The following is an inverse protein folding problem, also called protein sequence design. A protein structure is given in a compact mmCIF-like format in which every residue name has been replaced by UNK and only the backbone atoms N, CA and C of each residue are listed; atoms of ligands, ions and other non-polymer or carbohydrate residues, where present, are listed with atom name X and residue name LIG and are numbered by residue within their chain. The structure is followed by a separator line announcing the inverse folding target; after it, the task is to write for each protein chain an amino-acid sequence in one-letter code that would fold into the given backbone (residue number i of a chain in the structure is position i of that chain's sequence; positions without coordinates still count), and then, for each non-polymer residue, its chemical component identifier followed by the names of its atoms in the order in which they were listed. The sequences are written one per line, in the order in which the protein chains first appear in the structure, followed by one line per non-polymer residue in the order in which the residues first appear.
data_IF_364747850179
#
_entry.id   IF_364747850179
#
_cell.length_a   1.000
_cell.length_b   1.000
_cell.length_c   1.000
_cell.angle_alpha   90.00
_cell.angle_beta   90.00
_cell.angle_gamma   90.00
#
_symmetry.space_group_name_H-M   'P 1'
#
loop_
_entity.id
_entity.type
_entity.pdbx_description
1 polymer ?
#
# COMPACT_ATOMS: atom_id res chain seq x y z
N UNK A 1 4.58 -9.07 -7.79
CA UNK A 1 3.98 -10.12 -6.64
C UNK A 1 4.96 -10.57 -6.44
N UNK A 2 5.26 -10.93 -5.12
CA UNK A 2 6.30 -12.13 -4.77
C UNK A 2 5.65 -13.26 -4.97
N UNK A 3 6.29 -14.22 -5.02
CA UNK A 3 5.91 -16.17 -5.19
C UNK A 3 5.85 -16.71 -3.78
N UNK A 4 6.65 -15.43 -2.75
CA UNK A 4 5.95 -16.37 -1.52
C UNK A 4 4.57 -15.91 -0.79
N UNK A 5 3.71 -15.60 -1.83
CA UNK A 5 2.40 -15.40 -0.99
C UNK A 5 1.65 -16.75 -1.53
N UNK A 6 2.30 -17.04 -2.53
CA UNK A 6 1.25 -18.32 -3.03
C UNK A 6 0.46 -18.20 -4.37
N UNK A 7 -0.68 -19.01 -4.32
CA UNK A 7 -1.85 -19.17 -5.88
C UNK A 7 -2.20 -18.06 -5.88
N UNK A 8 -2.87 -17.66 -7.23
CA UNK A 8 -3.73 -16.37 -7.41
C UNK A 8 -4.84 -16.49 -6.73
N UNK A 9 -5.32 -16.78 -5.80
CA UNK A 9 -6.12 -16.32 -5.03
C UNK A 9 -6.17 -15.70 -3.39
N UNK A 10 -4.82 -16.34 -3.56
CA UNK A 10 -4.50 -15.53 -2.29
C UNK A 10 -3.43 -14.15 -2.42
N UNK A 11 -2.91 -14.21 -3.36
CA UNK A 11 -2.22 -13.27 -4.35
C UNK A 11 -3.50 -11.79 -4.56
N UNK A 12 -4.60 -12.32 -4.67
CA UNK A 12 -5.84 -11.73 -5.46
C UNK A 12 -6.68 -10.98 -3.91
N UNK A 13 -6.71 -11.89 -3.34
CA UNK A 13 -7.44 -11.23 -2.05
C UNK A 13 -6.18 -10.39 -1.09
N UNK A 14 -5.07 -10.47 -1.26
CA UNK A 14 -4.19 -9.39 -0.40
C UNK A 14 -4.28 -8.32 -1.56
N UNK A 15 -3.95 -8.04 -2.71
CA UNK A 15 -4.12 -7.07 -3.21
C UNK A 15 -5.60 -6.29 -3.41
N UNK A 16 -6.58 -7.01 -3.12
CA UNK A 16 -8.35 -6.46 -2.55
C UNK A 16 -8.49 -6.09 -1.52
N UNK A 17 -7.32 -6.63 -0.29
CA UNK A 17 -7.37 -6.08 1.11
C UNK A 17 -6.90 -4.78 1.04
N UNK A 18 -5.69 -4.19 0.12
CA UNK A 18 -4.69 -3.21 -0.06
C UNK A 18 -5.66 -2.39 -0.69
N UNK A 19 -6.02 -2.06 -1.66
CA UNK A 19 -6.83 -1.87 -2.47
C UNK A 19 -7.72 -1.01 -1.90
N UNK A 20 -8.51 -1.99 -0.97
CA UNK A 20 -9.86 -1.34 -0.37
C UNK A 20 -9.16 -0.42 1.12
N UNK A 21 -8.06 -0.67 1.79
CA UNK A 21 -7.58 0.32 2.69
C UNK A 21 -6.79 1.78 2.35
N UNK A 22 -6.49 1.65 1.16
CA UNK A 22 -6.23 2.63 0.17
C UNK A 22 -7.72 3.45 0.12
N UNK A 23 -8.56 2.93 -0.76
CA UNK A 23 -9.50 3.41 -1.00
C UNK A 23 -10.55 3.85 -0.33
N UNK A 24 -10.49 3.51 1.19
CA UNK A 24 -11.47 4.13 2.47
C UNK A 24 -10.46 5.56 2.89
N UNK A 25 -9.13 5.41 2.90
CA UNK A 25 -8.48 6.22 3.42
C UNK A 25 -7.83 7.42 2.43
N UNK A 26 -8.51 7.47 1.03
CA UNK A 26 -7.69 8.11 -0.03
C UNK A 26 -7.68 9.51 0.52
N UNK A 27 -9.03 10.00 1.27
CA UNK A 27 -8.57 11.38 1.28
C UNK A 27 -7.51 11.96 3.32
N UNK A 28 -6.89 10.75 3.46
CA UNK A 28 -6.49 11.01 4.64
C UNK A 28 -5.61 12.15 4.89
N UNK A 29 -5.59 13.45 4.23
CA UNK A 29 -4.84 14.70 4.19
C UNK A 29 -3.12 13.96 3.92
N UNK A 30 -2.62 13.12 3.13
CA UNK A 30 -1.39 13.03 2.88
C UNK A 30 -0.94 14.01 1.57
N UNK A 31 -0.05 14.70 1.46
CA UNK A 31 0.40 15.19 0.44
C UNK A 31 0.41 14.25 -0.80
N UNK A 32 0.10 15.00 -2.10
CA UNK A 32 0.88 14.65 -3.44
C UNK A 32 1.71 13.19 -3.21
N UNK A 33 1.73 11.94 -3.08
CA UNK A 33 2.71 11.32 -3.06
C UNK A 33 2.26 9.79 -3.94
N UNK A 34 3.22 9.40 -4.74
CA UNK A 34 3.24 7.57 -4.99
C UNK A 34 3.51 6.92 -3.41
N UNK A 35 2.51 6.26 -3.51
CA UNK A 35 2.76 5.04 -2.80
C UNK A 35 2.64 3.94 -3.38
N UNK A 36 4.05 2.98 -2.82
CA UNK A 36 4.07 1.48 -3.31
C UNK A 36 3.93 0.79 -2.05
N UNK A 37 2.45 -0.15 -2.29
CA UNK A 37 2.09 -1.41 -1.32
C UNK A 37 2.42 -2.27 -1.31
N UNK A 38 3.52 -2.85 -0.60
CA UNK A 38 4.17 -4.33 -0.75
C UNK A 38 3.19 -5.39 0.14
N UNK A 39 2.42 -5.95 -0.46
CA UNK A 39 1.73 -7.56 0.40
C UNK A 39 2.82 -8.12 0.65
N UNK A 40 2.84 -8.93 2.05
CA UNK A 40 3.70 -9.36 3.08
C UNK A 40 2.75 -10.41 3.23
N UNK A 41 3.63 -11.88 3.47
CA UNK A 41 2.38 -13.31 3.55
C UNK A 41 1.56 -13.38 4.61
N UNK A 42 2.13 -13.02 5.18
CA UNK A 42 1.22 -12.67 6.97
C UNK A 42 -0.34 -11.70 6.60
N UNK A 43 -0.44 -10.58 5.43
CA UNK A 43 -1.53 -10.27 5.15
C UNK A 43 -2.74 -11.57 4.79
N UNK A 44 -2.58 -12.52 4.17
CA UNK A 44 -3.34 -14.00 3.82
C UNK A 44 -4.38 -14.50 4.75
N UNK A 45 -3.88 -14.08 5.98
CA UNK A 45 -4.41 -14.15 7.35
C UNK A 45 -4.82 -13.49 7.95
N UNK A 46 -5.03 -11.90 7.76
CA UNK A 46 -5.74 -10.72 8.35
C UNK A 46 -7.21 -10.89 7.29
N UNK A 47 -7.77 -9.84 8.04
CA UNK A 47 -9.47 -9.51 8.30
C UNK A 47 -8.91 -7.56 7.21
N UNK A 48 -9.81 -7.27 6.35
CA UNK A 48 -9.57 -5.96 6.36
C UNK A 48 -9.69 -4.85 7.48
N UNK A 49 -10.61 -5.46 8.75
CA UNK A 49 -10.48 -4.00 9.40
C UNK A 49 -9.13 -4.11 10.26
N UNK A 50 -8.17 -5.18 10.22
CA UNK A 50 -6.49 -5.20 10.28
C UNK A 50 -5.83 -4.85 9.77
N UNK A 51 -5.98 -5.21 8.16
CA UNK A 51 -5.34 -4.29 7.36
C UNK A 51 -5.24 -2.50 7.29
N UNK A 52 -6.14 -2.15 7.48
CA UNK A 52 -6.83 -1.10 7.37
C UNK A 52 -6.67 -0.45 8.86
N UNK A 53 -6.08 -0.59 9.70
CA UNK A 53 -5.82 -0.11 11.28
C UNK A 53 -4.17 -0.24 11.03
N UNK A 54 -3.47 -0.78 10.25
CA UNK A 54 -1.95 -1.06 10.32
C UNK A 54 -1.43 -0.07 8.88
N UNK A 55 -2.52 0.21 7.77
CA UNK A 55 -2.12 1.17 7.23
C UNK A 55 -2.72 2.73 7.52
N UNK A 56 -3.42 2.98 8.79
CA UNK A 56 -3.71 4.24 9.04
C UNK A 56 -2.08 4.31 9.82
N UNK A 57 -1.86 3.59 10.61
CA UNK A 57 -0.31 3.52 11.68
C UNK A 57 0.72 3.83 10.73
N UNK A 58 0.81 3.38 9.55
CA UNK A 58 2.04 3.38 8.84
C UNK A 58 1.69 4.94 7.82
N UNK A 59 0.73 5.16 7.63
CA UNK A 59 0.22 6.65 7.13
C UNK A 59 0.66 7.88 8.06
N UNK A 60 0.19 7.74 9.31
CA UNK A 60 0.30 8.85 10.28
C UNK A 60 1.79 8.61 10.80
N UNK A 61 2.80 7.65 10.71
CA UNK A 61 4.27 7.67 10.94
C UNK A 61 4.77 8.48 10.12
N UNK A 62 4.10 8.25 8.06
CA UNK A 62 4.92 8.86 6.93
C UNK A 62 4.59 10.12 7.00
N UNK A 63 3.24 10.68 7.65
CA UNK A 63 3.10 12.02 7.75
C UNK A 63 3.87 12.86 8.84
N UNK A 64 4.03 12.14 10.03
CA UNK A 64 5.34 12.45 10.78
C UNK A 64 6.57 12.79 10.51
N UNK A 65 6.96 12.19 9.57
CA UNK A 65 8.21 11.93 8.82
C UNK A 65 8.67 13.41 7.83
N UNK A 66 7.61 14.03 7.55
CA UNK A 66 7.32 15.26 6.50
C UNK A 66 7.86 14.43 5.52
N UNK A 67 8.21 15.20 4.28
CA UNK A 67 7.72 14.69 2.68
C UNK A 67 9.54 13.95 2.49
N UNK A 68 8.77 13.11 1.68
CA UNK A 68 10.45 12.30 1.13
C UNK A 68 10.66 13.15 0.14
N UNK A 69 11.91 13.81 -0.27
CA UNK A 69 12.55 14.35 -1.16
C UNK A 69 11.89 13.48 -2.46
N UNK A 70 11.28 14.46 -3.14
CA UNK A 70 10.70 14.32 -4.44
C UNK A 70 11.60 13.55 -5.13
N UNK A 71 11.56 11.90 -5.49
CA UNK A 71 12.16 10.63 -5.97
C UNK A 71 12.04 11.34 -7.51
N UNK A 72 13.41 11.28 -8.46
CA UNK A 72 12.96 11.93 -9.53
C UNK A 72 12.49 10.97 -10.42
N UNK A 73 11.54 11.56 -11.39
CA UNK A 73 10.31 10.55 -12.29
C UNK A 73 11.34 9.97 -12.84
N UNK A 74 11.02 8.52 -12.95
CA UNK A 74 12.34 7.90 -13.77
C UNK A 74 11.58 8.26 -15.10
N UNK A 75 12.88 7.64 -16.26
CA UNK A 75 12.37 8.31 -17.67
C UNK A 75 10.62 7.64 -18.32
N UNK A 76 10.06 8.63 -18.59
CA UNK A 76 9.31 7.98 -19.46
C UNK A 76 9.06 7.02 -20.43
N UNK A 77 8.29 6.33 -20.17
CA UNK A 77 7.80 4.92 -21.08
C UNK A 77 7.99 5.53 -22.74
N UNK A 78 9.17 4.53 -22.91
CA UNK A 78 9.68 4.99 -24.43
C UNK A 78 8.21 4.41 -25.13
N UNK A 79 7.71 4.88 -25.90
CA UNK A 79 6.40 4.58 -27.08
C UNK A 79 7.06 3.57 -28.27
#
# INVERSE_FOLDING_TARGET
MSRKLGGAVRRNRAKRLLREAFRRNVRSGLPAVDLVLVAKPEITACSQAEVEREYRERLRRLAARGPAPARRAGPAPRD
#
